data_IF_603135984749
#
_entry.id   IF_603135984749
#
_cell.length_a   1.000
_cell.length_b   1.000
_cell.length_c   1.000
_cell.angle_alpha   90.00
_cell.angle_beta   90.00
_cell.angle_gamma   90.00
#
_symmetry.space_group_name_H-M   'P 1'
#
loop_
_entity.id
_entity.type
_entity.pdbx_description
1 polymer ?
#
# COMPACT_ATOMS: atom_id res chain seq x y z
N UNK A 1 2.51 -33.51 -17.73
CA UNK A 1 1.96 -33.71 -16.35
C UNK A 1 1.88 -32.38 -16.20
N UNK A 2 0.37 -31.74 -15.73
CA UNK A 2 -0.17 -30.82 -15.48
C UNK A 2 -0.43 -30.74 -13.69
N UNK A 3 0.42 -30.00 -13.15
CA UNK A 3 -0.12 -29.84 -11.87
C UNK A 3 -1.28 -28.71 -11.83
N UNK A 4 -2.27 -30.01 -11.47
CA UNK A 4 -3.56 -29.30 -10.44
C UNK A 4 -3.14 -28.74 -9.23
N UNK A 5 -2.69 -27.51 -8.62
CA UNK A 5 -2.89 -26.66 -7.75
C UNK A 5 -4.04 -27.00 -6.81
N UNK A 6 -4.02 -26.96 -5.89
CA UNK A 6 -5.71 -28.08 -5.33
C UNK A 6 -6.00 -26.52 -4.69
N UNK A 7 -7.51 -26.50 -5.31
CA UNK A 7 -8.15 -25.43 -5.47
C UNK A 7 -8.66 -25.22 -4.07
N UNK A 8 -7.91 -24.76 -3.06
CA UNK A 8 -8.49 -24.56 -1.58
C UNK A 8 -10.16 -23.98 -0.74
N UNK A 9 -10.47 -24.84 -0.78
CA UNK A 9 -12.01 -24.74 -0.50
C UNK A 9 -12.06 -23.30 0.26
N UNK A 10 -12.90 -22.11 0.20
CA UNK A 10 -12.94 -21.00 0.71
C UNK A 10 -13.48 -21.21 1.88
N UNK A 11 -12.75 -21.50 3.20
CA UNK A 11 -13.24 -21.75 4.43
C UNK A 11 -14.46 -20.60 4.85
N UNK A 12 -15.06 -20.75 4.88
CA UNK A 12 -16.71 -19.98 5.51
C UNK A 12 -15.75 -18.73 6.53
N UNK A 13 -16.18 -17.31 5.76
CA UNK A 13 -15.41 -16.35 6.45
C UNK A 13 -16.21 -16.62 8.05
N UNK A 14 -14.95 -16.66 8.89
CA UNK A 14 -15.36 -16.67 10.82
C UNK A 14 -16.02 -15.02 10.77
N UNK A 15 -16.63 -14.90 12.23
CA UNK A 15 -17.19 -13.71 12.00
C UNK A 15 -16.26 -12.75 12.90
N UNK A 16 -16.11 -11.84 13.01
CA UNK A 16 -14.75 -10.65 13.41
C UNK A 16 -15.53 -10.68 14.66
N UNK A 17 -14.50 -10.75 15.54
CA UNK A 17 -14.69 -10.41 17.05
C UNK A 17 -15.08 -9.45 17.39
N UNK A 18 -16.25 -9.11 18.52
CA UNK A 18 -16.20 -7.68 19.08
C UNK A 18 -15.30 -6.77 19.69
N UNK A 19 -14.30 -7.23 19.80
CA UNK A 19 -12.93 -7.01 20.00
C UNK A 19 -12.30 -6.12 18.80
N UNK A 20 -12.10 -7.32 17.77
CA UNK A 20 -11.55 -6.60 16.82
C UNK A 20 -12.06 -5.50 15.51
N UNK A 21 -13.58 -5.33 16.09
CA UNK A 21 -14.13 -4.42 15.60
C UNK A 21 -13.78 -3.39 16.31
N UNK A 22 -13.81 -3.10 17.34
CA UNK A 22 -13.49 -2.05 18.42
C UNK A 22 -11.98 -1.39 17.60
N UNK A 23 -10.87 -2.60 17.95
CA UNK A 23 -9.71 -2.16 16.94
C UNK A 23 -9.63 -1.12 16.08
N UNK A 24 -9.90 -2.29 15.04
CA UNK A 24 -10.61 -1.35 13.72
C UNK A 24 -10.78 0.26 13.80
N UNK A 25 -11.80 0.17 14.63
CA UNK A 25 -12.95 1.25 14.34
C UNK A 25 -11.74 2.51 15.04
N UNK A 26 -10.88 1.99 16.54
CA UNK A 26 -10.45 2.70 17.40
C UNK A 26 -8.97 3.03 16.36
N UNK A 27 -8.35 2.26 15.44
CA UNK A 27 -6.83 2.87 15.30
C UNK A 27 -6.92 2.80 13.45
N UNK A 28 -7.87 2.33 12.66
CA UNK A 28 -7.83 2.74 11.24
C UNK A 28 -8.93 3.88 11.02
N UNK A 29 -8.43 5.05 10.86
CA UNK A 29 -9.20 5.96 10.99
C UNK A 29 -10.60 6.14 9.39
N UNK A 30 -10.03 5.52 8.29
CA UNK A 30 -10.90 5.51 7.56
C UNK A 30 -12.19 4.30 7.47
N UNK A 31 -11.76 3.82 8.60
CA UNK A 31 -12.83 2.54 8.75
C UNK A 31 -14.36 3.33 9.38
N UNK A 32 -13.86 4.45 9.92
CA UNK A 32 -15.43 5.22 10.36
C UNK A 32 -15.95 5.78 9.50
N UNK A 33 -15.16 6.03 8.30
CA UNK A 33 -16.17 7.02 7.27
C UNK A 33 -16.68 5.75 6.33
N UNK A 34 -16.05 4.37 6.32
CA UNK A 34 -16.74 3.63 5.37
C UNK A 34 -18.35 3.28 5.59
N UNK A 35 -19.43 2.80 5.20
CA UNK A 35 -20.67 2.57 5.02
C UNK A 35 -20.46 0.82 5.51
N UNK A 36 -21.93 0.66 5.71
CA UNK A 36 -22.21 -0.79 6.30
C UNK A 36 -21.77 -1.93 5.55
N UNK A 37 -21.64 -1.80 4.10
CA UNK A 37 -21.30 -2.85 3.31
C UNK A 37 -19.35 -3.10 3.26
N UNK A 38 -18.94 -1.58 2.99
CA UNK A 38 -17.58 -1.21 2.97
C UNK A 38 -17.03 -2.18 4.62
N UNK A 39 -17.66 -1.30 5.58
CA UNK A 39 -17.07 -2.07 7.14
C UNK A 39 -16.48 -3.32 7.15
N UNK A 40 -17.88 -4.31 6.38
CA UNK A 40 -17.86 -5.36 6.43
C UNK A 40 -17.02 -6.34 5.09
N UNK A 41 -16.51 -5.51 4.33
CA UNK A 41 -15.54 -5.63 3.21
C UNK A 41 -14.25 -5.69 3.61
N UNK A 42 -14.08 -4.90 4.49
CA UNK A 42 -12.91 -4.22 5.40
C UNK A 42 -12.38 -5.26 6.20
N UNK A 43 -13.44 -5.63 7.14
CA UNK A 43 -13.40 -6.73 7.88
C UNK A 43 -13.12 -8.23 7.24
N UNK A 44 -14.04 -8.32 6.28
CA UNK A 44 -13.40 -9.73 5.92
C UNK A 44 -12.11 -9.70 5.33
N UNK A 45 -11.21 -8.23 4.49
CA UNK A 45 -9.97 -8.74 3.89
C UNK A 45 -9.20 -8.15 5.36
N UNK A 46 -9.60 -7.52 6.05
CA UNK A 46 -7.98 -8.03 7.34
C UNK A 46 -8.39 -9.10 8.22
N UNK A 47 -9.62 -9.91 8.39
CA UNK A 47 -9.62 -11.50 8.68
C UNK A 47 -8.44 -11.98 8.02
N UNK A 48 -9.01 -12.07 6.63
CA UNK A 48 -8.36 -12.47 5.33
C UNK A 48 -6.62 -12.48 5.33
N UNK A 49 -6.21 -11.44 5.35
CA UNK A 49 -4.89 -10.81 5.90
C UNK A 49 -4.12 -11.23 6.61
N UNK A 50 -5.07 -11.09 8.05
CA UNK A 50 -4.52 -12.15 9.61
C UNK A 50 -4.30 -13.65 9.47
N UNK A 51 -4.61 -13.95 8.71
CA UNK A 51 -4.82 -15.77 8.31
C UNK A 51 -3.04 -15.77 7.47
N UNK A 52 -3.12 -14.92 6.43
CA UNK A 52 -2.38 -15.11 5.62
C UNK A 52 -0.71 -14.73 5.30
N UNK A 53 -0.75 -13.78 6.28
CA UNK A 53 0.68 -13.02 6.66
C UNK A 53 0.94 -12.66 7.82
N UNK A 54 2.31 -13.44 7.79
CA UNK A 54 3.15 -13.57 8.92
C UNK A 54 3.09 -11.84 9.84
N UNK A 55 3.24 -12.00 10.82
CA UNK A 55 3.41 -10.62 11.71
C UNK A 55 4.29 -11.06 12.74
N UNK A 56 5.28 -10.49 12.53
CA UNK A 56 6.98 -10.96 13.27
C UNK A 56 7.38 -9.51 14.01
N UNK A 57 7.71 -9.76 15.39
CA UNK A 57 8.34 -8.35 16.16
C UNK A 57 9.92 -8.53 16.28
N UNK A 58 10.41 -7.55 16.04
CA UNK A 58 12.04 -7.38 15.85
C UNK A 58 12.66 -7.10 17.21
N UNK A 59 13.65 -6.68 17.38
CA UNK A 59 14.12 -5.56 18.17
C UNK A 59 13.50 -5.80 19.53
N UNK A 60 13.05 -6.28 19.90
CA UNK A 60 12.36 -6.96 21.21
C UNK A 60 10.91 -6.51 21.15
N UNK A 61 10.15 -5.97 20.15
CA UNK A 61 8.89 -5.83 19.32
C UNK A 61 7.98 -6.88 20.27
N UNK A 62 7.27 -7.11 20.96
CA UNK A 62 6.10 -7.91 21.15
C UNK A 62 5.08 -7.55 20.46
N UNK A 63 4.11 -8.38 19.49
CA UNK A 63 2.92 -8.05 18.47
C UNK A 63 2.08 -8.40 19.12
N UNK A 64 1.28 -7.43 19.45
CA UNK A 64 0.06 -7.68 19.89
C UNK A 64 -1.04 -7.85 19.20
N UNK A 65 -2.79 -8.11 19.63
CA UNK A 65 -3.79 -7.93 18.61
C UNK A 65 -3.68 -6.49 18.03
N UNK A 66 -3.15 -5.34 19.05
CA UNK A 66 -3.64 -4.28 18.13
C UNK A 66 -2.50 -3.98 17.22
N UNK A 67 -1.59 -3.93 17.22
CA UNK A 67 -0.22 -4.19 15.89
C UNK A 67 -1.33 -4.80 15.17
N UNK A 68 -1.53 -6.22 15.24
CA UNK A 68 -1.61 -7.05 13.86
C UNK A 68 -3.65 -6.80 13.48
N UNK A 69 -3.99 -5.87 14.02
CA UNK A 69 -5.17 -5.61 13.78
C UNK A 69 -5.25 -3.64 13.06
N UNK A 70 -4.65 -2.96 13.46
CA UNK A 70 -4.21 -1.85 12.77
C UNK A 70 -3.45 -2.37 11.29
N UNK A 71 -2.22 -3.38 11.62
CA UNK A 71 -1.53 -3.58 10.09
C UNK A 71 -2.49 -4.11 9.50
N UNK A 72 -3.47 -4.97 9.28
CA UNK A 72 -4.32 -5.80 8.57
C UNK A 72 -5.49 -5.22 8.23
N UNK A 73 -5.98 -4.09 9.26
CA UNK A 73 -7.15 -3.09 8.75
C UNK A 73 -6.67 -2.27 7.86
N UNK A 74 -5.25 -1.23 7.91
CA UNK A 74 -4.71 -0.46 7.13
C UNK A 74 -4.52 -1.16 5.73
N UNK A 75 -4.11 -2.45 5.55
CA UNK A 75 -3.63 -3.16 4.53
C UNK A 75 -5.36 -3.49 3.53
N UNK A 76 -6.13 -4.09 4.56
CA UNK A 76 -7.25 -4.20 4.17
C UNK A 76 -8.17 -3.01 3.13
N UNK A 77 -7.87 -1.72 3.62
CA UNK A 77 -8.16 -0.60 3.07
C UNK A 77 -7.89 -0.86 1.01
N UNK A 78 -6.80 -1.20 0.49
CA UNK A 78 -6.37 -1.48 -0.99
C UNK A 78 -6.85 -2.38 -1.41
N UNK A 79 -7.71 -3.12 -0.38
CA UNK A 79 -8.21 -4.07 -0.80
C UNK A 79 -9.70 -4.00 -0.94
N UNK A 80 -10.28 -3.37 -1.07
CA UNK A 80 -11.75 -3.20 -0.83
C UNK A 80 -12.66 -3.47 -2.34
N UNK A 81 -12.16 -2.94 -3.22
CA UNK A 81 -12.53 -2.98 -4.73
C UNK A 81 -12.37 -4.24 -5.59
N UNK A 82 -11.49 -4.80 -5.02
CA UNK A 82 -10.65 -5.85 -5.68
C UNK A 82 -10.16 -6.59 -4.86
N UNK A 83 -10.72 -7.89 -5.31
CA UNK A 83 -10.31 -9.21 -4.64
C UNK A 83 -8.53 -9.41 -4.94
N UNK A 84 -7.51 -9.19 -4.49
CA UNK A 84 -6.48 -9.32 -5.03
C UNK A 84 -5.48 -10.58 -4.32
N UNK A 85 -6.16 -11.34 -4.22
CA UNK A 85 -6.06 -12.94 -3.55
C UNK A 85 -5.03 -12.72 -2.27
N UNK A 86 -5.27 -11.57 -1.47
CA UNK A 86 -4.82 -11.21 -0.45
C UNK A 86 -3.31 -10.59 -0.80
N UNK A 87 -2.89 -10.31 -1.71
CA UNK A 87 -1.77 -10.02 -1.96
C UNK A 87 -0.39 -10.94 -2.23
N UNK A 88 -0.45 -11.66 -2.77
CA UNK A 88 0.07 -13.71 -2.57
C UNK A 88 1.54 -13.22 -2.85
N UNK A 89 2.58 -11.74 -2.96
CA UNK A 89 3.65 -11.83 -2.78
C UNK A 89 4.08 -11.09 -1.48
N UNK A 90 3.40 -10.79 -1.42
CA UNK A 90 3.90 -10.21 -0.44
C UNK A 90 3.25 -11.70 1.36
N UNK A 91 4.42 -11.58 2.26
CA UNK A 91 4.44 -12.69 2.93
C UNK A 91 4.70 -12.78 4.47
N UNK A 92 5.70 -11.45 4.98
CA UNK A 92 6.27 -11.40 6.19
C UNK A 92 5.74 -9.87 6.30
N UNK A 93 5.23 -9.44 7.74
CA UNK A 93 5.63 -8.21 8.00
C UNK A 93 6.55 -8.42 9.28
N UNK A 94 8.35 -7.74 9.03
CA UNK A 94 8.77 -7.33 10.27
C UNK A 94 8.25 -6.24 11.44
N UNK A 95 8.19 -5.83 12.46
CA UNK A 95 7.78 -5.14 13.18
C UNK A 95 8.82 -4.56 14.47
N UNK A 96 9.40 -3.53 14.40
CA UNK A 96 10.58 -2.98 15.19
C UNK A 96 9.62 -2.23 15.86
N UNK A 97 10.11 -1.44 17.15
CA UNK A 97 9.54 -0.84 18.21
C UNK A 97 9.48 0.60 17.73
N UNK A 98 10.80 0.81 17.18
CA UNK A 98 11.05 2.39 16.61
C UNK A 98 11.96 2.24 15.25
N UNK A 99 11.93 2.97 14.52
CA UNK A 99 13.06 3.25 13.15
C UNK A 99 14.47 2.56 13.86
N UNK A 100 14.88 1.15 12.59
CA UNK A 100 15.56 0.61 12.83
C UNK A 100 16.78 1.31 11.76
N UNK A 101 18.02 0.72 12.16
CA UNK A 101 18.94 1.07 10.82
C UNK A 101 19.50 -0.11 10.15
N UNK A 102 19.59 0.04 9.26
CA UNK A 102 19.63 -0.79 8.20
C UNK A 102 20.88 -0.48 7.52
N UNK A 103 21.63 -2.14 7.74
CA UNK A 103 23.18 -1.78 7.40
C UNK A 103 22.57 -2.04 5.76
N UNK A 104 23.14 -1.35 4.51
CA UNK A 104 23.03 -1.56 2.97
C UNK A 104 24.00 -2.44 2.87
N UNK A 105 24.21 -3.36 1.90
CA UNK A 105 25.23 -3.31 1.16
C UNK A 105 25.28 -3.09 -0.05
N UNK A 106 25.73 -1.94 -0.64
CA UNK A 106 25.96 -1.29 -1.62
C UNK A 106 27.31 -1.92 -2.25
N UNK A 107 26.91 -3.18 -3.04
CA UNK A 107 28.31 -3.36 -3.72
C UNK A 107 28.80 -2.26 -4.89
N UNK A 108 29.97 -1.47 -4.67
CA UNK A 108 30.27 -1.35 -5.78
C UNK A 108 31.57 -1.64 -6.56
N UNK A 109 31.87 -2.08 -7.34
CA UNK A 109 33.18 -2.63 -7.98
C UNK A 109 34.30 -2.05 -7.31
N UNK A 110 35.12 -2.31 -6.66
CA UNK A 110 36.35 -2.09 -5.56
C UNK A 110 36.27 -1.00 -4.88
N UNK A 111 35.84 -1.27 -3.85
CA UNK A 111 36.06 -0.33 -2.72
C UNK A 111 34.86 -0.37 -1.56
N UNK A 112 35.42 -0.95 -0.16
CA UNK A 112 33.98 -0.97 0.56
C UNK A 112 34.51 0.50 1.52
N UNK A 113 33.78 1.24 1.55
CA UNK A 113 33.48 2.91 2.09
C UNK A 113 32.24 2.19 3.38
N UNK A 114 32.99 2.49 3.91
CA UNK A 114 32.31 1.96 5.45
C UNK A 114 30.59 2.94 5.30
N UNK A 115 29.90 2.61 5.87
CA UNK A 115 28.31 2.53 5.83
C UNK A 115 27.45 3.62 6.52
N UNK A 116 27.35 4.80 6.54
CA UNK A 116 25.90 5.40 7.53
C UNK A 116 24.82 4.83 7.30
N UNK A 117 24.52 4.21 8.98
CA UNK A 117 23.18 3.55 9.04
C UNK A 117 22.41 4.74 8.57
N UNK A 118 21.28 4.90 7.90
CA UNK A 118 19.99 5.18 8.02
C UNK A 118 19.25 5.13 8.64
N UNK A 119 18.50 5.46 9.41
CA UNK A 119 17.21 5.47 10.17
C UNK A 119 15.89 5.34 9.41
N UNK A 120 14.92 3.97 9.11
CA UNK A 120 14.49 3.63 8.59
C UNK A 120 12.88 3.87 8.89
N UNK A 121 11.62 4.42 8.58
CA UNK A 121 10.41 4.58 8.91
C UNK A 121 9.64 2.52 8.56
N UNK A 122 10.01 2.67 7.50
CA UNK A 122 9.69 1.29 7.24
C UNK A 122 10.54 1.03 5.70
N UNK A 123 10.25 -0.51 4.94
CA UNK A 123 10.64 -0.46 3.91
C UNK A 123 10.16 -2.19 3.21
N UNK A 124 9.88 -2.10 2.02
CA UNK A 124 9.55 -2.85 1.36
C UNK A 124 9.63 -4.10 0.28
N UNK A 125 10.04 -5.08 0.25
CA UNK A 125 10.90 -6.11 -0.74
C UNK A 125 9.47 -6.62 -1.28
N UNK A 126 9.71 -7.36 -2.60
CA UNK A 126 8.08 -8.03 -2.78
C UNK A 126 7.90 -9.21 -2.26
N UNK A 127 8.11 -9.66 -1.10
CA UNK A 127 7.85 -10.71 -0.56
C UNK A 127 7.85 -10.39 1.55
N UNK A 128 8.38 -9.10 1.89
CA UNK A 128 8.55 -8.56 3.26
C UNK A 128 7.89 -7.23 3.38
N UNK A 129 7.34 -6.70 4.40
CA UNK A 129 7.20 -5.61 4.70
C UNK A 129 8.27 -5.24 5.81
N UNK A 130 8.73 -4.12 6.01
CA UNK A 130 9.32 -3.98 7.62
C UNK A 130 8.73 -2.33 7.93
N UNK A 131 8.11 -2.10 9.00
CA UNK A 131 7.71 -1.28 9.96
C UNK A 131 8.11 -0.84 11.38
N UNK A 132 8.44 0.51 11.55
CA UNK A 132 8.65 1.28 12.62
C UNK A 132 7.09 1.20 13.75
N UNK A 133 7.28 0.17 14.66
CA UNK A 133 5.87 0.53 15.31
C UNK A 133 5.32 2.07 16.04
N UNK A 134 6.41 2.91 16.28
CA UNK A 134 6.04 3.75 16.63
C UNK A 134 5.39 5.27 15.55
N UNK A 135 6.06 5.02 14.45
CA UNK A 135 6.08 5.55 13.32
C UNK A 135 4.58 5.38 12.88
N UNK A 136 4.52 4.07 12.63
CA UNK A 136 3.19 3.42 12.40
C UNK A 136 1.98 3.78 13.46
N UNK A 137 2.29 4.43 14.51
CA UNK A 137 1.18 4.48 15.52
C UNK A 137 1.11 6.57 15.18
N UNK A 138 2.01 6.94 14.82
CA UNK A 138 2.40 8.63 15.13
C UNK A 138 1.70 9.10 14.02
N UNK A 139 1.89 8.17 12.45
CA UNK A 139 1.06 8.55 11.63
C UNK A 139 0.25 8.49 11.27
N UNK A 140 -0.74 7.38 12.32
CA UNK A 140 -2.07 6.97 12.01
C UNK A 140 -2.13 5.89 10.65
N UNK A 141 -0.72 5.25 11.12
CA UNK A 141 -0.92 3.89 9.81
C UNK A 141 -1.22 4.23 8.77
N UNK A 142 -0.59 5.67 7.90
CA UNK A 142 0.18 5.91 6.91
C UNK A 142 1.12 5.43 6.28
N UNK A 143 1.97 5.26 6.95
CA UNK A 143 3.26 4.22 6.87
C UNK A 143 2.82 2.20 6.50
N UNK A 144 1.86 1.80 7.17
CA UNK A 144 1.42 0.78 6.66
C UNK A 144 0.69 0.90 5.19
N UNK A 145 -0.26 1.90 4.93
CA UNK A 145 -0.21 1.98 3.69
C UNK A 145 0.44 2.53 2.56
N UNK A 146 1.33 3.08 2.71
CA UNK A 146 3.06 3.00 1.86
C UNK A 146 3.22 2.04 1.78
N UNK A 147 3.73 1.32 2.74
CA UNK A 147 4.33 -0.20 2.78
C UNK A 147 3.55 -1.00 1.69
N UNK A 148 2.34 -1.30 2.43
CA UNK A 148 1.24 -1.89 1.44
C UNK A 148 0.71 -1.49 0.13
N UNK A 149 0.83 -0.49 -0.26
CA UNK A 149 1.03 0.46 -1.56
C UNK A 149 2.28 -0.38 -2.88
N UNK A 150 3.33 -0.18 -1.92
CA UNK A 150 4.40 -0.95 -2.38
C UNK A 150 4.45 -2.42 -2.96
N UNK A 151 3.62 -3.40 -2.21
CA UNK A 151 3.37 -4.51 -2.50
C UNK A 151 1.93 -4.82 -3.25
N UNK A 152 1.23 -4.04 -3.35
CA UNK A 152 0.33 -3.60 -4.74
C UNK A 152 1.25 -3.21 -6.09
N UNK A 153 2.16 -2.11 -5.95
CA UNK A 153 3.17 -2.00 -7.14
C UNK A 153 3.70 -3.30 -7.70
N UNK A 154 4.14 -3.98 -6.99
CA UNK A 154 4.52 -5.36 -7.18
C UNK A 154 4.18 -6.16 -7.93
N UNK A 155 3.11 -6.19 -7.30
CA UNK A 155 1.79 -7.27 -7.70
C UNK A 155 1.54 -6.81 -9.30
N UNK A 156 1.40 -5.68 -9.38
CA UNK A 156 0.52 -5.09 -10.90
C UNK A 156 2.17 -4.79 -11.74
N UNK A 157 2.90 -4.41 -11.33
CA UNK A 157 4.31 -4.12 -12.14
C UNK A 157 3.44 -2.90 -12.72
N UNK A 158 2.88 -1.70 -12.30
CA UNK A 158 2.67 -0.80 -12.58
C UNK A 158 3.74 0.71 -12.60
N UNK A 159 4.92 0.67 -11.68
CA UNK A 159 6.01 1.35 -11.87
C UNK A 159 7.24 0.92 -11.59
N UNK A 160 7.31 -0.20 -12.08
CA UNK A 160 8.60 -1.07 -12.52
C UNK A 160 9.24 -0.55 -13.71
N UNK A 161 10.73 -0.16 -14.16
CA UNK A 161 11.21 0.53 -15.19
C UNK A 161 9.66 1.34 -15.76
N UNK A 162 9.39 2.54 -15.38
CA UNK A 162 8.11 3.17 -15.97
C UNK A 162 9.04 4.21 -16.74
N UNK A 163 10.20 4.66 -16.34
CA UNK A 163 11.06 5.76 -17.03
C UNK A 163 12.33 5.38 -18.22
N UNK A 164 12.04 3.86 -17.95
CA UNK A 164 13.69 3.67 -18.90
C UNK A 164 12.58 2.89 -19.89
N UNK A 165 11.36 2.50 -20.09
CA UNK A 165 10.48 1.89 -21.20
C UNK A 165 9.80 2.67 -21.88
N UNK A 166 10.04 2.66 -22.97
CA UNK A 166 9.17 3.81 -24.74
C UNK A 166 7.65 4.07 -24.44
N UNK A 167 6.89 5.16 -24.70
CA UNK A 167 5.83 5.36 -24.92
C UNK A 167 5.10 4.14 -25.10
N UNK A 168 6.01 3.59 -26.18
CA UNK A 168 5.04 2.37 -27.23
C UNK A 168 4.67 1.29 -26.25
N UNK A 169 5.33 1.42 -25.18
CA UNK A 169 5.49 -0.28 -24.30
C UNK A 169 4.26 -0.20 -23.42
N UNK A 170 4.12 1.48 -22.42
CA UNK A 170 3.12 1.67 -21.74
C UNK A 170 1.88 1.23 -21.68
N UNK A 171 0.94 0.75 -20.86
CA UNK A 171 -0.67 1.02 -21.38
C UNK A 171 -0.87 2.68 -20.47
N UNK A 172 -2.18 2.70 -21.34
CA UNK A 172 -2.71 4.08 -20.98
C UNK A 172 -1.95 4.74 -19.58
N UNK A 173 -2.92 3.82 -18.44
CA UNK A 173 -2.50 4.27 -17.14
C UNK A 173 -0.91 4.73 -16.99
N UNK A 174 -0.10 3.49 -17.54
CA UNK A 174 1.11 4.02 -16.96
C UNK A 174 1.65 5.27 -17.99
N UNK A 175 1.16 5.29 -19.21
CA UNK A 175 1.64 6.81 -19.74
C UNK A 175 0.96 7.77 -18.80
N UNK A 176 -0.06 8.12 -18.21
CA UNK A 176 -0.83 8.59 -17.60
C UNK A 176 -0.38 9.05 -16.03
N UNK A 177 0.26 8.12 -15.79
CA UNK A 177 0.65 8.15 -14.54
C UNK A 177 2.72 8.69 -13.98
N UNK A 178 3.01 8.49 -15.79
CA UNK A 178 4.52 8.84 -16.08
C UNK A 178 4.59 10.30 -15.90
N UNK A 179 3.22 10.55 -17.26
CA UNK A 179 3.18 12.63 -16.91
C UNK A 179 2.93 12.87 -15.95
N UNK A 180 2.38 12.52 -15.19
CA UNK A 180 2.09 12.80 -13.62
C UNK A 180 3.08 13.27 -12.93
N UNK A 181 3.75 11.76 -12.84
CA UNK A 181 5.39 12.15 -11.84
C UNK A 181 6.25 13.03 -12.50
N UNK A 182 6.29 12.57 -13.98
CA UNK A 182 7.39 13.96 -14.47
C UNK A 182 7.41 15.34 -14.31
N UNK A 183 5.77 15.64 -14.32
CA UNK A 183 5.34 17.20 -13.93
C UNK A 183 5.38 17.74 -12.24
N UNK A 184 5.22 16.63 -11.26
CA UNK A 184 5.67 16.91 -9.87
C UNK A 184 6.61 16.79 -9.28
N UNK A 185 7.81 16.02 -9.95
CA UNK A 185 8.96 15.99 -9.80
C UNK A 185 9.55 17.62 -10.38
N UNK A 186 9.25 17.87 -11.70
CA UNK A 186 9.56 19.28 -12.36
C UNK A 186 9.21 20.04 -11.48
N UNK A 187 8.06 20.57 -11.07
CA UNK A 187 7.25 21.61 -9.75
C UNK A 187 8.21 21.32 -8.47
N UNK A 188 8.52 20.08 -8.02
CA UNK A 188 9.15 20.20 -6.98
C UNK A 188 11.02 20.33 -7.15
N UNK A 189 11.83 19.92 -8.15
CA UNK A 189 12.89 20.65 -8.20
C UNK A 189 12.90 22.19 -8.33
N UNK A 190 11.89 22.96 -8.83
CA UNK A 190 11.43 24.29 -9.12
C UNK A 190 11.32 24.86 -7.84
N UNK A 191 11.38 24.40 -6.48
CA UNK A 191 10.79 24.77 -5.05
C UNK A 191 9.51 25.01 -5.18
N UNK A 192 8.78 24.56 -5.96
CA UNK A 192 7.32 24.31 -5.97
C UNK A 192 6.78 23.55 -4.98
N UNK A 193 5.16 23.66 -3.95
CA UNK A 193 4.72 22.62 -3.09
C UNK A 193 3.17 22.33 -4.10
N UNK A 194 3.54 21.15 -4.69
CA UNK A 194 2.47 20.50 -4.97
C UNK A 194 1.48 19.88 -4.36
N UNK A 195 1.49 19.99 -3.35
CA UNK A 195 0.74 19.52 -1.93
C UNK A 195 0.76 18.29 -1.85
N UNK A 196 1.60 17.02 -2.54
CA UNK A 196 1.95 15.91 -2.10
C UNK A 196 3.12 16.14 -1.29
N UNK A 197 3.57 15.07 -0.41
CA UNK A 197 4.85 15.05 0.15
C UNK A 197 6.30 14.88 -0.98
N UNK A 198 7.30 16.03 -0.74
CA UNK A 198 8.40 16.03 -2.13
C UNK A 198 9.13 14.78 -2.02
N UNK A 199 8.89 13.71 -0.86
CA UNK A 199 9.49 12.15 -1.26
C UNK A 199 9.58 11.76 -2.11
N UNK A 200 7.67 11.99 -2.67
CA UNK A 200 6.79 11.68 -3.72
C UNK A 200 8.10 11.47 -5.22
N UNK A 201 8.66 12.63 -5.12
CA UNK A 201 9.71 12.84 -5.87
C UNK A 201 10.89 12.22 -6.32
N UNK A 202 11.40 11.34 -5.23
CA UNK A 202 12.35 10.60 -5.63
C UNK A 202 12.19 9.76 -6.81
N UNK A 203 11.56 8.68 -6.70
CA UNK A 203 10.78 7.74 -7.73
C UNK A 203 9.50 7.58 -8.23
N UNK A 204 9.37 6.65 -9.12
CA UNK A 204 7.69 6.59 -9.67
C UNK A 204 6.89 5.71 -8.33
N UNK A 205 7.57 5.13 -7.81
CA UNK A 205 7.54 3.69 -6.82
C UNK A 205 6.99 4.30 -5.53
N UNK A 206 7.75 5.54 -4.99
CA UNK A 206 7.21 6.62 -4.04
C UNK A 206 6.62 7.29 -4.18
N UNK A 207 5.71 7.75 -5.94
CA UNK A 207 5.35 9.07 -6.16
C UNK A 207 3.98 7.81 -5.95
N UNK A 208 3.72 6.75 -6.32
CA UNK A 208 2.32 6.05 -5.82
C UNK A 208 2.10 5.68 -4.64
N UNK A 209 2.85 5.10 -3.71
CA UNK A 209 3.15 5.12 -2.21
C UNK A 209 2.38 6.30 -1.41
N UNK A 210 2.66 7.69 -1.63
CA UNK A 210 2.70 8.58 -1.29
C UNK A 210 1.28 9.31 -1.81
N UNK A 211 0.91 8.95 -3.28
CA UNK A 211 -0.28 9.49 -3.89
C UNK A 211 -1.67 8.40 -3.24
N UNK A 212 -1.13 7.28 -2.87
CA UNK A 212 -1.58 6.28 -1.95
C UNK A 212 -2.86 6.65 -0.83
N UNK A 213 -1.83 6.64 0.35
CA UNK A 213 -1.99 7.50 1.72
C UNK A 213 -3.02 8.10 1.43
N UNK A 214 -2.77 9.66 0.60
CA UNK A 214 -3.10 10.62 0.57
C UNK A 214 -4.57 10.26 0.14
N UNK A 215 -4.71 9.29 -1.35
CA UNK A 215 -6.30 8.76 -1.79
C UNK A 215 -7.22 7.94 -0.48
N UNK A 216 -6.36 7.35 0.38
CA UNK A 216 -7.20 6.64 1.64
C UNK A 216 -7.36 7.62 2.88
N UNK A 217 -6.41 8.44 3.44
CA UNK A 217 -6.52 8.83 4.43
C UNK A 217 -6.88 10.33 4.56
N UNK A 218 -6.88 11.17 3.32
CA UNK A 218 -7.53 12.40 3.21
C UNK A 218 -8.43 12.69 1.84
N UNK A 219 -9.08 11.68 1.48
CA UNK A 219 -10.03 11.64 0.25
C UNK A 219 -10.66 13.10 -0.94
N UNK A 220 -11.69 13.58 0.49
CA UNK A 220 -11.86 15.23 -0.48
C UNK A 220 -11.19 16.28 -0.82
N UNK A 221 -9.92 16.55 0.54
CA UNK A 221 -8.24 17.31 0.13
C UNK A 221 -7.56 16.80 -1.41
N UNK A 222 -7.15 15.40 -1.33
CA UNK A 222 -7.07 14.45 -2.62
C UNK A 222 -7.23 14.91 -4.11
N UNK A 223 -8.48 14.62 -3.76
CA UNK A 223 -9.60 14.16 -5.40
C UNK A 223 -9.59 15.99 -5.54
N UNK A 224 -9.51 16.81 -4.79
CA UNK A 224 -10.08 18.48 -5.53
C UNK A 224 -9.00 18.73 -6.06
N UNK A 225 -7.69 18.03 -5.05
CA UNK A 225 -6.23 18.86 -5.52
C UNK A 225 -5.78 17.93 -6.66
N UNK A 226 -5.89 16.93 -7.02
CA UNK A 226 -5.35 15.82 -8.12
C UNK A 226 -6.99 15.45 -8.54
N UNK A 227 -7.60 15.59 -9.35
CA UNK A 227 -8.90 15.09 -9.72
C UNK A 227 -8.53 13.65 -11.19
N UNK A 228 -7.16 13.65 -11.79
CA UNK A 228 -6.71 12.67 -12.60
C UNK A 228 -5.67 12.24 -11.98
N UNK A 229 -5.56 12.16 -10.76
CA UNK A 229 -4.89 10.72 -10.09
C UNK A 229 -6.14 9.98 -9.52
N UNK A 230 -6.97 11.00 -9.19
CA UNK A 230 -7.90 10.56 -8.07
C UNK A 230 -8.29 9.29 -9.13
N UNK A 231 -8.58 9.44 -10.73
CA UNK A 231 -9.23 8.56 -11.43
C UNK A 231 -8.57 7.52 -11.45
N UNK A 232 -7.05 7.66 -11.92
CA UNK A 232 -6.30 6.68 -11.97
C UNK A 232 -5.96 5.86 -10.85
N UNK A 233 -6.06 6.40 -9.16
CA UNK A 233 -6.10 5.46 -8.33
C UNK A 233 -7.14 4.72 -8.32
N UNK A 234 -8.72 5.13 -8.26
CA UNK A 234 -9.48 4.42 -8.34
C UNK A 234 -10.10 3.44 -9.38
N UNK A 235 -8.75 3.04 -10.78
CA UNK A 235 -9.02 2.37 -11.52
C UNK A 235 -8.18 1.44 -11.10
N UNK A 236 -7.35 1.80 -10.01
CA UNK A 236 -6.15 0.40 -9.42
C UNK A 236 -7.16 -0.31 -8.37
N UNK A 237 -7.57 0.49 -7.44
CA UNK A 237 -8.25 -0.17 -6.44
C UNK A 237 -9.16 -0.41 -6.21
N UNK A 238 -10.39 -0.33 -7.79
CA UNK A 238 -11.53 -0.50 -7.77
C UNK A 238 -12.37 0.21 -6.95
N UNK A 239 -12.02 1.10 -6.01
CA UNK A 239 -12.69 2.07 -4.77
C UNK A 239 -12.65 3.13 -5.01
N UNK A 240 -13.78 3.95 -4.47
CA UNK A 240 -13.51 5.25 -4.41
C UNK A 240 -14.31 5.57 -2.91
N UNK A 241 -12.78 6.21 -2.26
CA UNK A 241 -12.88 7.11 -0.88
C UNK A 241 -13.82 7.56 -0.91
N UNK A 242 -14.60 8.58 -1.57
CA UNK A 242 -15.76 9.58 -1.70
C UNK A 242 -16.80 8.92 -1.49
N UNK A 243 -17.17 7.84 -2.32
CA UNK A 243 -18.71 7.20 -2.66
C UNK A 243 -18.85 6.45 -1.51
N UNK A 244 -17.97 5.89 -1.09
CA UNK A 244 -17.32 4.46 -0.28
C UNK A 244 -18.45 3.57 -1.21
N UNK A 245 -18.54 1.71 -0.26
CA UNK A 245 -18.63 0.82 -1.40
C UNK A 245 -19.97 0.76 -2.37
N UNK A 246 -20.31 1.89 -2.32
CA UNK A 246 -21.66 2.24 -2.89
C UNK A 246 -21.61 2.46 -4.57
N UNK A 247 -20.48 3.28 -4.79
CA UNK A 247 -19.87 3.54 -6.42
C UNK A 247 -19.72 1.99 -7.42
N UNK A 248 -20.48 1.94 -7.57
CA UNK A 248 -20.20 0.60 -8.77
C UNK A 248 -20.45 1.44 -10.02
N UNK A 249 -19.16 1.87 -10.61
CA UNK A 249 -18.88 2.65 -11.59
C UNK A 249 -18.27 1.30 -12.52
N UNK A 250 -19.42 0.82 -13.39
CA UNK A 250 -18.76 -0.47 -14.27
C UNK A 250 -18.17 0.44 -15.39
N UNK A 251 -16.68 0.12 -15.43
CA UNK A 251 -15.23 0.64 -16.10
C UNK A 251 -14.96 -0.95 -16.45
N UNK A 252 -14.89 -1.07 -17.57
CA UNK A 252 -13.83 -2.48 -18.34
C UNK A 252 -12.78 -2.84 -17.28
N UNK A 253 -12.88 -4.53 -18.05
CA UNK A 253 -11.54 -5.23 -17.19
C UNK A 253 -9.91 -3.97 -17.75
N UNK A 254 -9.13 -3.98 -17.01
CA UNK A 254 -7.93 -3.74 -17.13
C UNK A 254 -7.43 -5.15 -16.67
N UNK A 255 -7.62 -6.62 -17.46
CA UNK A 255 -6.36 -7.24 -17.10
C UNK A 255 -5.09 -6.58 -17.02
N UNK A 256 -3.73 -7.01 -16.42
CA UNK A 256 -2.44 -6.45 -16.63
C UNK A 256 -2.17 -7.83 -17.73
N UNK A 257 -1.55 -7.81 -18.15
CA UNK A 257 -0.78 -9.18 -19.52
C UNK A 257 0.33 -9.93 -18.68
N UNK A 258 -0.12 -10.74 -19.23
CA UNK A 258 0.54 -11.86 -19.26
C UNK A 258 1.87 -12.00 -19.02
#
# INVERSE_FOLDING_TARGET
>A
MTFAFPFRKARAPEPIPARARALLRAHVAPYRRLDAAGREALERAAARLRREKHVQGCGGFRVTERARWTIAGHAALLLLGRDMDGLPGWRTTLVYPAGYRARGARHLGAGVVGEEAEERAGEATRDVIVLSWSDAVADEGRLVLHETAHQVDFHFGLTEHLLDRTAADLTPWQRAWRRAYRAFRASVARGGRPGLDPYAAEDPAEFFAVATEDFFTAPRRWARRFPRLHALLRDVYRFDPLAGSGGSANVSSVRPGK
#
